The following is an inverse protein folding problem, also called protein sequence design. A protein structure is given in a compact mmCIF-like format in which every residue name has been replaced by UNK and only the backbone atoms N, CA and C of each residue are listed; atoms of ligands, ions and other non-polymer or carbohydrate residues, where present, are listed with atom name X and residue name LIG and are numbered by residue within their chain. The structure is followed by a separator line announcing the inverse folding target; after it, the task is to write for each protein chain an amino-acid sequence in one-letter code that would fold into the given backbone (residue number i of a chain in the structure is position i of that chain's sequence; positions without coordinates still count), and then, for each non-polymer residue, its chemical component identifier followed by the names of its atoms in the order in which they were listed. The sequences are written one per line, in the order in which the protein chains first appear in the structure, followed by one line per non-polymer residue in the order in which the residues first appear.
data_IF_158103715776
#
_entry.id   IF_158103715776
#
_cell.length_a   1.000
_cell.length_b   1.000
_cell.length_c   1.000
_cell.angle_alpha   90.00
_cell.angle_beta   90.00
_cell.angle_gamma   90.00
#
_symmetry.space_group_name_H-M   'P 1'
#
loop_
_entity.id
_entity.type
_entity.pdbx_description
1 polymer ?
#
# COMPACT_ATOMS: atom_id res chain seq x y z
N UNK A 1 35.06 -34.47 -15.24
CA UNK A 1 34.29 -33.97 -16.08
C UNK A 1 34.26 -35.18 -16.60
N UNK A 2 32.86 -35.79 -16.98
CA UNK A 2 32.16 -37.18 -16.97
C UNK A 2 32.11 -36.93 -18.49
N UNK A 3 33.18 -38.14 -19.17
CA UNK A 3 32.67 -38.40 -20.28
C UNK A 3 31.36 -38.90 -20.88
N UNK A 4 30.88 -37.86 -22.25
CA UNK A 4 29.56 -38.46 -22.62
C UNK A 4 29.74 -39.84 -23.71
N UNK A 5 28.91 -40.71 -23.51
CA UNK A 5 29.02 -41.65 -24.68
C UNK A 5 27.60 -41.65 -25.24
N UNK A 6 27.46 -42.47 -26.48
CA UNK A 6 26.22 -42.49 -27.48
C UNK A 6 24.99 -42.87 -27.13
N UNK A 7 25.08 -43.66 -25.35
CA UNK A 7 23.79 -44.15 -24.20
C UNK A 7 23.68 -43.05 -23.27
N UNK A 8 24.54 -42.19 -23.42
CA UNK A 8 24.33 -40.92 -22.71
C UNK A 8 23.85 -39.84 -23.27
N UNK A 9 24.18 -39.21 -24.18
CA UNK A 9 24.33 -38.02 -24.81
C UNK A 9 22.51 -37.41 -25.11
N UNK A 10 21.95 -38.50 -24.84
CA UNK A 10 20.43 -38.20 -25.19
C UNK A 10 19.40 -38.34 -23.80
N UNK A 11 20.06 -38.92 -22.82
CA UNK A 11 19.58 -39.05 -21.14
C UNK A 11 19.45 -37.70 -20.89
N UNK A 12 18.43 -37.19 -19.95
CA UNK A 12 18.47 -36.03 -18.84
C UNK A 12 19.49 -36.65 -17.79
N UNK A 13 20.59 -35.56 -17.79
CA UNK A 13 20.97 -35.69 -16.19
C UNK A 13 20.04 -35.82 -15.09
N UNK A 14 20.99 -36.64 -14.41
CA UNK A 14 20.02 -36.65 -13.14
C UNK A 14 20.06 -35.61 -11.94
N UNK A 15 18.74 -34.97 -11.85
CA UNK A 15 18.55 -33.68 -10.99
C UNK A 15 19.96 -34.31 -10.06
N UNK A 16 20.46 -33.55 -9.49
CA UNK A 16 21.86 -33.33 -8.16
C UNK A 16 20.86 -33.61 -7.33
N UNK A 17 21.15 -34.28 -6.28
CA UNK A 17 20.68 -34.53 -5.18
C UNK A 17 21.16 -33.23 -4.11
N UNK A 18 19.95 -32.24 -3.38
CA UNK A 18 20.81 -31.48 -2.92
C UNK A 18 22.09 -31.88 -1.30
N UNK A 19 23.02 -30.87 -1.01
CA UNK A 19 23.63 -31.13 -0.51
C UNK A 19 22.83 -30.27 0.44
N UNK A 20 23.52 -30.87 2.08
CA UNK A 20 23.25 -30.16 3.44
C UNK A 20 23.41 -28.74 3.13
N UNK A 21 23.94 -27.98 2.76
CA UNK A 21 24.53 -26.63 2.46
C UNK A 21 23.70 -26.02 1.87
N UNK A 22 22.97 -26.45 0.69
CA UNK A 22 21.84 -26.11 -0.59
C UNK A 22 20.75 -26.10 0.43
N UNK A 23 19.83 -26.99 1.25
CA UNK A 23 19.07 -27.00 2.32
C UNK A 23 18.93 -26.15 3.48
N UNK A 24 20.36 -25.84 3.69
CA UNK A 24 20.64 -24.43 4.52
C UNK A 24 20.36 -23.04 4.04
N UNK A 25 20.79 -23.30 2.69
CA UNK A 25 20.77 -21.93 2.29
C UNK A 25 19.12 -21.86 2.34
N UNK A 26 18.56 -22.88 1.38
CA UNK A 26 16.89 -22.62 1.26
C UNK A 26 16.46 -22.09 2.68
N UNK A 27 16.19 -22.90 3.69
CA UNK A 27 15.83 -22.21 4.61
C UNK A 27 16.09 -21.13 5.00
N UNK A 28 17.46 -20.61 5.04
CA UNK A 28 17.86 -19.24 4.96
C UNK A 28 17.37 -17.86 5.00
N UNK A 29 16.73 -18.32 3.23
CA UNK A 29 16.20 -17.44 2.02
C UNK A 29 14.36 -17.75 2.36
N UNK A 30 13.93 -18.24 3.06
CA UNK A 30 12.66 -18.65 3.34
C UNK A 30 12.74 -17.69 4.34
N UNK A 31 13.24 -17.87 5.64
CA UNK A 31 12.85 -17.16 6.70
C UNK A 31 13.23 -15.43 6.16
N UNK A 32 13.75 -15.39 5.75
CA UNK A 32 14.16 -14.08 4.96
C UNK A 32 12.80 -12.92 4.32
N UNK A 33 12.16 -14.22 3.18
CA UNK A 33 11.30 -13.69 2.74
C UNK A 33 10.00 -13.51 3.38
N UNK A 34 9.92 -14.48 4.56
CA UNK A 34 8.78 -14.51 5.12
C UNK A 34 8.83 -12.99 6.34
N UNK A 35 9.87 -13.10 6.37
CA UNK A 35 9.92 -11.58 7.26
C UNK A 35 10.10 -9.95 6.94
N UNK A 36 10.57 -10.55 5.26
CA UNK A 36 9.87 -9.18 4.52
C UNK A 36 8.46 -9.31 4.11
N UNK A 37 8.12 -10.07 3.91
CA UNK A 37 6.45 -10.20 3.76
C UNK A 37 5.46 -9.59 5.00
N UNK A 38 5.99 -10.13 6.08
CA UNK A 38 5.15 -9.30 6.94
C UNK A 38 5.42 -8.24 7.36
N UNK A 39 6.72 -7.44 7.08
CA UNK A 39 7.30 -6.09 6.92
C UNK A 39 6.58 -5.54 5.84
N UNK A 40 6.36 -5.77 4.72
CA UNK A 40 5.45 -5.06 3.56
C UNK A 40 3.97 -5.27 4.15
N UNK A 41 3.64 -6.23 4.35
CA UNK A 41 2.03 -6.31 4.69
C UNK A 41 1.25 -5.46 6.35
N UNK A 42 2.50 -5.15 6.90
CA UNK A 42 2.35 -4.42 8.29
C UNK A 42 2.56 -2.68 7.27
N UNK A 43 3.07 -3.03 7.14
CA UNK A 43 3.68 -1.01 6.48
C UNK A 43 2.61 -0.76 5.21
N UNK A 44 2.13 -1.63 4.22
CA UNK A 44 1.07 -1.34 4.09
C UNK A 44 -0.33 -0.72 4.26
N UNK A 45 -0.77 -1.79 5.46
CA UNK A 45 -1.68 -1.35 6.54
C UNK A 45 -1.38 -0.14 7.10
N UNK A 46 -0.31 0.36 7.55
CA UNK A 46 -0.08 1.59 8.47
C UNK A 46 0.00 2.77 7.21
N UNK A 47 0.11 2.43 5.94
CA UNK A 47 0.01 3.46 4.86
C UNK A 47 -1.56 3.38 4.60
N UNK A 48 -1.87 2.63 4.63
CA UNK A 48 -3.46 2.80 3.92
C UNK A 48 -4.17 3.14 5.25
N UNK A 49 -4.15 3.10 6.94
CA UNK A 49 -4.75 3.90 7.47
C UNK A 49 -4.13 5.46 7.59
N UNK A 50 -2.96 5.85 7.18
CA UNK A 50 -2.44 6.72 7.68
C UNK A 50 -3.09 7.62 6.38
N UNK A 51 -3.11 7.33 4.86
CA UNK A 51 -4.01 8.29 3.66
C UNK A 51 -5.65 8.06 4.10
N UNK A 52 -6.41 6.99 4.65
CA UNK A 52 -7.73 7.23 5.20
C UNK A 52 -7.64 8.45 6.48
N UNK A 53 -6.66 8.47 7.19
CA UNK A 53 -6.92 9.54 8.18
C UNK A 53 -6.68 10.58 7.51
N UNK A 54 -6.04 10.87 6.40
CA UNK A 54 -5.08 12.36 5.89
C UNK A 54 -6.45 12.49 5.23
N UNK A 55 -7.55 11.57 4.08
CA UNK A 55 -8.75 12.21 3.44
C UNK A 55 -9.70 12.78 4.46
N UNK A 56 -9.47 12.30 5.34
CA UNK A 56 -10.63 12.70 7.11
C UNK A 56 -10.18 13.98 7.35
N UNK A 57 -8.90 14.11 7.50
CA UNK A 57 -8.59 15.10 8.05
C UNK A 57 -8.72 16.74 6.62
N UNK A 58 -8.49 16.23 5.61
CA UNK A 58 -8.62 16.81 4.29
C UNK A 58 -10.16 17.42 4.60
N UNK A 59 -11.12 16.46 4.78
CA UNK A 59 -12.20 17.16 4.44
C UNK A 59 -13.14 17.85 5.66
N UNK A 60 -12.32 17.66 7.02
CA UNK A 60 -12.69 18.21 7.97
C UNK A 60 -12.44 19.99 7.91
N UNK A 61 -10.96 20.08 7.26
CA UNK A 61 -10.65 21.70 7.10
C UNK A 61 -11.41 21.82 5.76
N UNK A 62 -12.20 21.35 5.08
CA UNK A 62 -12.73 22.05 4.13
C UNK A 62 -14.23 21.95 4.75
N UNK A 63 -14.69 21.43 5.10
CA UNK A 63 -15.92 21.26 5.82
C UNK A 63 -16.02 23.11 6.70
N UNK A 64 -14.90 23.09 7.65
CA UNK A 64 -15.09 24.03 8.72
C UNK A 64 -14.85 25.41 7.99
N UNK A 65 -13.83 25.47 6.56
CA UNK A 65 -13.42 26.71 5.75
C UNK A 65 -15.13 26.99 5.11
N UNK A 66 -15.99 25.91 4.19
CA UNK A 66 -17.31 25.90 4.06
C UNK A 66 -18.32 27.00 5.14
N UNK A 67 -17.97 26.52 6.09
CA UNK A 67 -18.81 26.73 7.34
C UNK A 67 -18.96 28.30 7.72
N UNK A 68 -17.69 28.64 7.43
CA UNK A 68 -17.41 30.31 7.95
C UNK A 68 -17.56 31.29 7.17
N UNK A 69 -17.86 31.03 5.52
CA UNK A 69 -18.17 32.27 4.96
C UNK A 69 -19.48 32.09 4.84
N UNK A 70 -20.64 31.20 5.28
CA UNK A 70 -21.94 31.50 5.08
C UNK A 70 -22.35 32.08 6.15
N UNK A 71 -21.55 32.39 7.41
CA UNK A 71 -22.52 33.14 8.50
C UNK A 71 -22.09 35.12 7.83
N UNK A 72 -21.10 35.05 7.38
CA UNK A 72 -20.92 36.87 6.78
C UNK A 72 -22.08 37.25 5.92
N UNK A 73 -22.23 36.76 4.91
CA UNK A 73 -23.03 36.88 4.08
C UNK A 73 -24.89 37.17 4.37
N UNK A 74 -25.76 36.82 5.54
CA UNK A 74 -26.86 36.94 6.12
C UNK A 74 -26.90 38.03 6.52
N UNK A 75 -26.34 38.96 6.71
CA UNK A 75 -26.09 40.28 7.23
C UNK A 75 -26.27 41.51 6.47
N UNK A 76 -26.51 41.89 4.73
CA UNK A 76 -26.79 42.57 4.73
C UNK A 76 -28.05 42.28 3.28
N UNK A 77 -29.33 42.69 3.65
CA UNK A 77 -30.42 42.90 2.99
C UNK A 77 -30.54 44.32 3.30
N UNK A 78 -30.79 45.70 2.45
CA UNK A 78 -31.53 46.78 3.00
C UNK A 78 -33.20 47.01 1.79
N UNK A 79 -33.69 47.40 1.97
CA UNK A 79 -34.71 48.09 1.78
C UNK A 79 -36.05 47.37 0.39
N UNK A 80 -37.23 47.82 1.53
CA UNK A 80 -38.70 48.06 0.48
C UNK A 80 -39.62 48.74 1.58
N UNK A 81 -38.84 49.92 1.22
CA UNK A 81 -40.03 51.28 2.15
C UNK A 81 -41.45 50.99 1.90
N UNK A 82 -42.06 50.47 2.63
CA UNK A 82 -43.72 50.68 2.41
C UNK A 82 -44.42 52.13 2.52
N UNK A 83 -44.73 52.51 1.56
CA UNK A 83 -45.41 53.85 1.90
C UNK A 83 -46.98 53.47 1.28
N UNK A 84 -47.29 53.78 2.45
CA UNK A 84 -48.95 53.86 2.64
C UNK A 84 -49.70 54.24 3.53
N UNK A 85 -50.62 55.38 3.63
CA UNK A 85 -51.31 56.38 4.23
C UNK A 85 -51.36 57.24 4.17
#
# INVERSE_FOLDING_TARGET
MAKMTKETLFKQPPTRAETLLDKTTRAANEIIDDEKEERETKTMRLRKARLEREAFAKSEDQSQAAGKGRKTSRAKAPAKGQKSG
#
